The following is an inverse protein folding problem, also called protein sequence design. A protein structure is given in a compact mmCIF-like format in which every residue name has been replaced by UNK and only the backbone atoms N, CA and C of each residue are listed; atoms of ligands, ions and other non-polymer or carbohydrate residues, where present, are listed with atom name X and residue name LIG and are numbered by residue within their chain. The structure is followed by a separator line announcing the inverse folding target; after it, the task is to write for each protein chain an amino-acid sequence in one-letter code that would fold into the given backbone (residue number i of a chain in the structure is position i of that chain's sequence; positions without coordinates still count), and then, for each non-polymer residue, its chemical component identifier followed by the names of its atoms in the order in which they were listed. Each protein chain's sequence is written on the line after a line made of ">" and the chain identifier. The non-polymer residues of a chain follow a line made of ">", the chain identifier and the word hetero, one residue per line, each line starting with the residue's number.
data_IF_475446524701
#
_entry.id   IF_475446524701
#
_cell.length_a   1.000
_cell.length_b   1.000
_cell.length_c   1.000
_cell.angle_alpha   90.00
_cell.angle_beta   90.00
_cell.angle_gamma   90.00
#
_symmetry.space_group_name_H-M   'P 1'
#
loop_
_entity.id
_entity.type
_entity.pdbx_description
1 polymer ?
#
# COMPACT_ATOMS: atom_id res chain seq x y z
N UNK A 1 -9.76 41.83 43.91
CA UNK A 1 -9.16 41.59 42.63
C UNK A 1 -9.55 39.98 42.42
N UNK A 2 -10.70 39.12 43.35
CA UNK A 2 -11.43 37.70 43.27
C UNK A 2 -12.05 37.70 41.63
N UNK A 3 -12.88 38.87 41.14
CA UNK A 3 -13.69 39.15 40.13
C UNK A 3 -12.66 38.20 39.11
N UNK A 4 -11.33 38.92 38.46
CA UNK A 4 -10.62 38.93 37.61
C UNK A 4 -10.06 37.13 37.80
N UNK A 5 -9.97 36.96 39.00
CA UNK A 5 -9.01 35.48 38.76
C UNK A 5 -10.50 34.41 38.36
N UNK A 6 -11.62 34.82 39.13
CA UNK A 6 -12.79 33.73 38.47
C UNK A 6 -13.23 34.02 37.45
N UNK A 7 -13.23 35.44 36.62
CA UNK A 7 -13.85 35.59 35.33
C UNK A 7 -12.46 35.07 34.57
N UNK A 8 -11.30 34.99 34.57
CA UNK A 8 -9.69 34.07 34.38
C UNK A 8 -10.52 32.34 33.98
N UNK A 9 -10.82 31.90 35.48
CA UNK A 9 -11.57 30.29 35.54
C UNK A 9 -12.66 30.33 34.35
N UNK A 10 -13.73 31.30 34.29
CA UNK A 10 -14.76 31.08 33.70
C UNK A 10 -14.23 31.23 31.66
N UNK A 11 -13.39 32.00 31.86
CA UNK A 11 -12.85 31.75 30.45
C UNK A 11 -12.09 30.54 30.30
N UNK A 12 -11.46 30.16 30.78
CA UNK A 12 -10.69 28.80 31.21
C UNK A 12 -11.86 27.49 30.73
N UNK A 13 -12.93 27.72 31.32
CA UNK A 13 -13.97 26.57 31.03
C UNK A 13 -14.49 26.71 29.87
N UNK A 14 -14.65 27.43 29.95
CA UNK A 14 -15.09 27.73 28.29
C UNK A 14 -14.35 27.67 27.02
N UNK A 15 -13.25 27.59 27.19
CA UNK A 15 -12.52 26.99 26.04
C UNK A 15 -12.16 25.99 26.05
N UNK A 16 -12.37 25.06 27.48
CA UNK A 16 -12.14 23.41 27.70
C UNK A 16 -13.49 23.01 27.40
N UNK A 17 -14.81 23.65 27.15
CA UNK A 17 -16.12 23.16 26.93
C UNK A 17 -16.10 23.45 25.37
N UNK A 18 -15.60 23.97 24.64
CA UNK A 18 -15.18 24.36 23.58
C UNK A 18 -14.59 22.99 22.24
N UNK A 19 -13.51 22.78 23.50
CA UNK A 19 -12.24 21.48 22.84
C UNK A 19 -13.20 20.49 23.16
N UNK A 20 -14.08 19.93 24.54
CA UNK A 20 -14.63 18.71 24.36
C UNK A 20 -15.67 18.57 23.49
N UNK A 21 -16.45 19.49 23.35
CA UNK A 21 -17.51 19.58 22.48
C UNK A 21 -16.99 19.39 20.89
N UNK A 22 -16.02 19.86 20.69
CA UNK A 22 -15.49 19.46 19.04
C UNK A 22 -15.11 18.04 19.00
N UNK A 23 -14.32 17.26 20.16
CA UNK A 23 -14.15 16.12 20.26
C UNK A 23 -15.36 15.41 20.19
N UNK A 24 -16.21 15.41 21.08
CA UNK A 24 -17.40 14.67 20.51
C UNK A 24 -18.03 15.02 19.43
N UNK A 25 -18.02 16.00 18.81
CA UNK A 25 -18.72 16.09 17.44
C UNK A 25 -18.20 15.04 16.44
N UNK A 26 -16.79 15.04 16.72
CA UNK A 26 -15.75 14.23 15.97
C UNK A 26 -15.33 12.85 16.43
N UNK A 27 -16.19 12.22 16.99
CA UNK A 27 -16.17 10.56 17.80
C UNK A 27 -16.04 10.01 16.40
N UNK A 28 -16.94 10.21 15.51
CA UNK A 28 -17.32 8.93 13.93
C UNK A 28 -16.11 9.43 13.14
N UNK A 29 -15.19 10.71 13.40
CA UNK A 29 -15.17 11.30 12.04
C UNK A 29 -13.47 10.20 12.01
N UNK A 30 -13.34 9.52 10.76
CA UNK A 30 -12.13 8.49 10.40
C UNK A 30 -10.66 9.57 10.24
N UNK A 31 -10.30 9.33 11.46
CA UNK A 31 -8.69 9.49 11.53
C UNK A 31 -8.94 10.75 12.39
N UNK A 32 -9.36 11.09 12.68
CA UNK A 32 -9.26 12.66 14.09
C UNK A 32 -8.93 11.93 15.36
N UNK A 33 -8.19 13.47 15.33
CA UNK A 33 -6.99 13.04 16.50
C UNK A 33 -7.98 14.42 17.45
N UNK A 34 -8.21 13.52 19.02
CA UNK A 34 -8.67 14.68 20.14
C UNK A 34 -7.56 15.69 20.40
N UNK A 35 -8.29 16.93 20.78
CA UNK A 35 -7.61 17.68 21.35
C UNK A 35 -7.89 17.87 22.80
N UNK A 36 -6.90 18.67 23.43
CA UNK A 36 -6.90 18.86 24.99
C UNK A 36 -6.26 20.26 24.99
N UNK A 37 -7.27 21.28 25.72
CA UNK A 37 -6.98 22.35 26.07
C UNK A 37 -5.49 22.20 27.25
N UNK A 38 -4.88 22.84 27.02
CA UNK A 38 -3.98 23.23 28.54
C UNK A 38 -3.81 24.83 29.15
N UNK A 39 -3.44 24.42 29.97
CA UNK A 39 -3.68 25.48 30.73
C UNK A 39 -2.41 25.93 31.66
N UNK A 40 -2.08 27.11 32.10
CA UNK A 40 -1.11 27.74 33.13
C UNK A 40 -1.79 28.63 34.67
N UNK A 41 -0.65 28.82 35.11
CA UNK A 41 -1.55 29.38 36.08
C UNK A 41 -0.52 30.95 36.09
N UNK A 42 -1.32 32.23 36.25
CA UNK A 42 -1.11 33.14 35.95
C UNK A 42 -0.50 33.93 37.80
N UNK A 43 0.52 34.09 37.70
CA UNK A 43 2.02 34.79 38.68
C UNK A 43 2.02 36.08 38.48
N UNK A 44 1.49 37.24 39.25
CA UNK A 44 1.76 38.65 39.01
C UNK A 44 3.58 38.48 39.71
N UNK A 45 4.37 38.88 38.66
CA UNK A 45 5.75 39.03 39.37
C UNK A 45 5.92 40.82 39.83
N UNK A 46 5.59 40.65 41.60
CA UNK A 46 5.72 41.94 42.01
C UNK A 46 7.62 41.81 42.95
N UNK A 47 7.84 43.43 42.05
CA UNK A 47 9.11 43.74 41.86
C UNK A 47 9.94 43.81 43.79
N UNK A 48 9.03 43.61 44.00
CA UNK A 48 8.95 43.67 45.84
C UNK A 48 8.97 42.55 46.62
N UNK A 49 9.68 41.44 46.46
CA UNK A 49 9.75 40.60 47.72
C UNK A 49 9.04 39.34 47.31
N UNK A 50 9.19 37.87 46.87
CA UNK A 50 8.25 37.15 47.02
C UNK A 50 7.81 36.42 47.96
N UNK A 51 6.70 37.48 48.95
CA UNK A 51 6.18 36.88 49.81
C UNK A 51 5.69 35.13 49.55
N UNK A 52 5.37 34.68 50.66
CA UNK A 52 4.89 33.72 51.36
C UNK A 52 3.30 33.70 51.06
N UNK A 53 3.06 35.20 51.45
CA UNK A 53 1.17 34.74 51.18
C UNK A 53 0.48 35.31 50.41
N UNK A 54 1.14 35.45 48.69
CA UNK A 54 0.50 36.13 47.14
C UNK A 54 -0.06 34.85 46.92
N UNK A 55 -1.32 35.45 46.55
CA UNK A 55 -2.39 34.74 45.71
C UNK A 55 -2.36 34.25 44.39
N UNK A 56 -2.74 33.59 43.64
CA UNK A 56 -2.19 33.18 41.80
C UNK A 56 -3.17 34.40 41.44
N UNK A 57 -3.29 34.92 40.27
CA UNK A 57 -3.77 35.76 39.73
C UNK A 57 -4.70 35.73 38.69
N UNK A 58 -4.90 34.08 38.42
CA UNK A 58 -5.58 33.51 37.58
C UNK A 58 -5.05 32.09 36.89
N UNK A 59 -5.96 32.00 35.55
CA UNK A 59 -5.22 31.02 34.89
C UNK A 59 -5.71 31.62 33.40
N UNK A 60 -4.38 30.67 32.43
CA UNK A 60 -4.62 31.47 31.38
C UNK A 60 -4.77 30.27 29.80
N UNK A 61 -5.22 29.73 28.70
CA UNK A 61 -5.11 28.76 28.11
C UNK A 61 -3.80 29.07 27.18
N UNK A 62 -3.24 28.19 27.04
CA UNK A 62 -1.47 28.18 26.85
C UNK A 62 -1.30 27.66 25.14
N UNK A 63 -2.48 26.40 24.86
CA UNK A 63 -2.38 25.86 23.91
C UNK A 63 -3.64 24.73 23.57
N UNK A 64 -3.63 24.29 22.63
CA UNK A 64 -5.12 23.43 22.55
C UNK A 64 -4.20 22.23 21.67
N UNK A 65 -3.91 21.27 22.22
CA UNK A 65 -2.72 20.22 22.37
C UNK A 65 -3.31 19.38 21.65
N UNK A 66 -3.15 18.57 20.31
CA UNK A 66 -3.76 17.37 19.51
C UNK A 66 -3.17 16.20 20.32
N UNK A 67 -3.71 14.93 20.64
CA UNK A 67 -3.18 14.09 20.65
C UNK A 67 -3.15 12.98 19.78
N UNK A 68 -2.06 13.02 19.09
CA UNK A 68 -2.18 11.53 18.25
C UNK A 68 -1.72 10.27 18.67
N UNK A 69 -1.91 9.69 19.44
CA UNK A 69 -2.54 8.53 20.29
C UNK A 69 -2.72 7.99 18.84
N UNK A 70 -3.00 6.68 18.48
CA UNK A 70 -3.74 5.49 17.74
C UNK A 70 -5.17 5.43 18.14
N UNK A 71 -6.34 6.09 17.32
CA UNK A 71 -7.52 5.36 17.66
C UNK A 71 -7.61 4.05 16.78
N UNK A 72 -8.87 3.41 17.76
CA UNK A 72 -9.33 1.57 16.91
C UNK A 72 -9.38 1.51 15.58
N UNK A 73 -9.08 0.35 15.13
CA UNK A 73 -9.31 0.00 13.34
C UNK A 73 -10.41 -0.88 13.62
N UNK A 74 -11.15 -0.13 12.34
CA UNK A 74 -12.50 -0.84 11.81
C UNK A 74 -12.30 -1.45 10.64
N UNK A 75 -12.94 -3.09 10.42
CA UNK A 75 -12.43 -3.18 8.97
C UNK A 75 -13.75 -2.96 8.46
N UNK A 76 -13.08 -2.42 6.65
CA UNK A 76 -14.45 -2.43 5.91
C UNK A 76 -13.86 -3.62 4.63
N UNK A 77 -14.88 -3.37 4.08
CA UNK A 77 -15.00 -4.02 2.72
C UNK A 77 -14.28 -3.39 1.62
N UNK A 78 -14.06 -2.35 1.45
CA UNK A 78 -13.15 -1.70 0.66
C UNK A 78 -11.61 -1.72 0.85
N UNK A 79 -11.23 -2.58 -0.51
CA UNK A 79 -9.76 -2.62 -0.67
C UNK A 79 -8.77 -1.30 -0.79
N UNK A 80 -9.30 -0.07 -1.13
CA UNK A 80 -8.48 1.44 -0.84
C UNK A 80 -8.78 1.71 0.39
N UNK A 81 -9.58 1.69 1.33
CA UNK A 81 -10.05 1.68 3.13
C UNK A 81 -8.37 1.07 3.51
N UNK A 82 -7.98 2.67 4.58
CA UNK A 82 -6.53 1.74 4.38
C UNK A 82 -6.13 2.33 6.39
N UNK A 83 -5.81 2.10 6.87
CA UNK A 83 -5.51 2.30 8.00
C UNK A 83 -3.69 1.73 8.50
N UNK A 84 -2.99 2.90 9.24
CA UNK A 84 -1.57 2.85 9.28
C UNK A 84 -1.70 2.23 11.28
N UNK A 85 -1.17 1.32 11.18
CA UNK A 85 -0.23 0.56 12.42
C UNK A 85 0.80 1.36 13.11
N UNK A 86 0.89 1.98 13.91
CA UNK A 86 1.57 2.53 14.44
C UNK A 86 1.93 4.16 14.13
N UNK A 87 3.02 4.37 13.90
CA UNK A 87 3.65 6.27 13.67
C UNK A 87 3.62 6.27 12.08
N UNK A 88 2.90 7.45 11.69
CA UNK A 88 3.08 8.07 10.50
C UNK A 88 2.42 8.47 10.37
N UNK A 89 2.01 8.94 8.88
CA UNK A 89 0.76 10.03 8.16
C UNK A 89 0.71 9.04 6.82
N UNK A 90 -0.11 8.92 5.88
CA UNK A 90 -0.44 8.63 4.68
C UNK A 90 0.46 10.91 4.36
N UNK A 91 0.81 10.61 3.11
CA UNK A 91 0.70 11.76 2.36
C UNK A 91 0.20 12.27 1.19
N UNK A 92 -0.35 13.35 1.64
CA UNK A 92 -1.13 13.59 0.00
C UNK A 92 -0.54 15.01 -0.75
N UNK A 93 -1.29 15.22 -1.71
CA UNK A 93 -0.53 16.19 -2.54
C UNK A 93 -2.01 16.85 -3.25
N UNK A 94 -1.76 17.92 -2.66
CA UNK A 94 -3.06 18.68 -3.36
C UNK A 94 -2.26 20.33 -4.10
N UNK A 95 -2.90 21.30 -4.69
CA UNK A 95 -2.48 22.21 -5.40
C UNK A 95 -1.46 23.40 -4.56
N UNK A 96 -2.06 23.43 -3.44
CA UNK A 96 -1.06 23.84 -2.42
C UNK A 96 0.36 23.31 -1.90
N UNK A 97 0.37 22.43 -2.21
CA UNK A 97 1.67 21.49 -1.84
C UNK A 97 0.85 20.00 -1.30
N UNK A 98 1.76 19.83 -0.18
CA UNK A 98 2.02 18.21 0.31
C UNK A 98 1.21 18.52 1.97
N UNK A 99 -0.19 17.74 2.11
CA UNK A 99 -1.04 17.57 3.64
C UNK A 99 -0.86 16.20 3.53
N UNK A 100 -0.68 16.04 5.31
CA UNK A 100 -0.60 14.70 6.23
C UNK A 100 -1.86 13.94 6.52
N UNK A 101 -2.13 13.10 6.52
CA UNK A 101 -3.79 12.77 6.98
C UNK A 101 -3.35 11.02 7.77
N UNK A 102 -4.00 10.67 8.62
CA UNK A 102 -4.44 9.51 9.27
C UNK A 102 -5.83 8.77 8.87
N UNK A 103 -6.44 9.59 8.29
CA UNK A 103 -8.07 9.26 7.35
C UNK A 103 -7.20 8.56 6.23
N UNK A 104 -7.82 7.06 6.03
CA UNK A 104 -7.16 6.35 5.49
C UNK A 104 -8.69 5.93 4.43
N UNK A 105 -9.33 6.74 3.79
CA UNK A 105 -11.15 6.48 3.12
C UNK A 105 -10.21 6.99 1.86
N UNK A 106 -9.67 6.00 0.92
CA UNK A 106 -9.18 6.79 -0.22
C UNK A 106 -10.69 6.10 -1.32
N UNK A 107 -10.94 6.79 -2.13
CA UNK A 107 -11.41 6.54 -3.73
C UNK A 107 -10.27 6.64 -5.04
N UNK A 108 -11.34 6.10 -6.05
CA UNK A 108 -10.87 6.14 -7.14
C UNK A 108 -11.85 7.66 -8.01
N UNK A 109 -10.79 8.63 -8.65
CA UNK A 109 -11.27 9.80 -9.24
C UNK A 109 -11.47 9.21 -11.02
N UNK A 110 -12.15 10.26 -11.66
CA UNK A 110 -12.38 9.66 -13.28
C UNK A 110 -11.47 9.49 -14.03
N UNK A 111 -9.99 9.88 -12.96
CA UNK A 111 -8.54 9.60 -14.48
C UNK A 111 -8.15 8.48 -14.01
N UNK A 112 -8.53 7.97 -12.69
CA UNK A 112 -8.05 6.66 -12.04
C UNK A 112 -6.96 6.63 -11.13
N UNK A 113 -7.13 8.48 -10.49
CA UNK A 113 -5.93 8.07 -9.88
C UNK A 113 -6.37 8.14 -7.94
N UNK A 114 -5.89 7.56 -7.36
CA UNK A 114 -6.66 7.75 -5.75
C UNK A 114 -6.19 8.71 -5.31
N UNK A 115 -7.22 9.26 -4.68
CA UNK A 115 -7.79 10.56 -4.11
C UNK A 115 -8.24 10.56 -2.63
N UNK A 116 -7.97 11.48 -1.65
CA UNK A 116 -8.83 11.63 -0.10
C UNK A 116 -10.18 12.18 -0.46
N UNK A 117 -11.39 12.15 0.12
CA UNK A 117 -12.61 12.67 -0.52
C UNK A 117 -12.85 14.43 -0.43
N UNK A 118 -11.15 14.80 -0.07
CA UNK A 118 -11.18 16.78 -0.43
C UNK A 118 -10.33 16.76 -1.53
N UNK A 119 -10.11 15.70 -2.55
CA UNK A 119 -8.98 15.74 -3.79
C UNK A 119 -7.98 15.88 -3.68
N UNK A 120 -7.21 15.71 -2.26
CA UNK A 120 -5.76 15.42 -2.31
C UNK A 120 -5.43 13.72 -2.99
N UNK A 121 -4.39 13.92 -3.78
CA UNK A 121 -3.62 12.60 -4.41
C UNK A 121 -3.24 12.33 -3.45
N UNK A 122 -3.24 10.47 -3.85
CA UNK A 122 -2.33 9.77 -2.45
C UNK A 122 -0.65 9.47 -3.14
N UNK A 123 0.36 9.62 -2.36
CA UNK A 123 1.52 9.91 -2.61
C UNK A 123 2.41 8.23 -2.75
N UNK A 124 2.89 7.86 -3.75
CA UNK A 124 4.05 6.58 -3.46
C UNK A 124 5.41 6.89 -3.74
N UNK A 125 6.38 5.91 -3.74
CA UNK A 125 7.04 5.74 -4.33
C UNK A 125 6.68 4.69 -5.98
N UNK A 126 7.52 5.61 -6.98
CA UNK A 126 7.09 5.10 -7.68
C UNK A 126 8.02 3.39 -8.19
N UNK A 127 7.41 2.13 -8.78
CA UNK A 127 8.83 1.21 -9.08
C UNK A 127 9.88 1.79 -9.85
N UNK A 128 11.06 1.09 -9.78
CA UNK A 128 12.24 1.53 -10.72
C UNK A 128 12.43 0.43 -11.38
N UNK A 129 11.68 -0.65 -11.74
CA UNK A 129 11.87 -1.38 -12.73
C UNK A 129 12.93 -2.60 -12.47
N UNK A 130 13.35 -2.85 -11.44
CA UNK A 130 14.52 -3.22 -10.94
C UNK A 130 13.45 -4.41 -9.87
N UNK A 131 12.87 -4.26 -9.37
CA UNK A 131 11.69 -4.97 -8.72
C UNK A 131 11.82 -4.70 -7.21
N UNK A 132 12.21 -3.03 -7.07
CA UNK A 132 11.92 -2.17 -6.16
C UNK A 132 11.41 -1.13 -6.30
N UNK A 133 11.60 -0.03 -5.03
CA UNK A 133 10.73 1.46 -5.52
C UNK A 133 11.69 2.83 -5.34
N UNK A 134 11.71 3.81 -6.45
CA UNK A 134 12.41 4.87 -6.11
C UNK A 134 12.06 5.67 -4.60
N UNK A 135 12.78 5.78 -3.35
CA UNK A 135 12.17 6.50 -2.78
C UNK A 135 12.72 7.90 -2.95
N UNK A 136 13.76 8.02 -3.71
CA UNK A 136 13.97 9.79 -3.70
C UNK A 136 13.01 10.05 -4.49
N UNK A 137 11.37 9.81 -4.91
CA UNK A 137 10.76 10.83 -5.74
C UNK A 137 9.21 10.12 -5.27
N UNK A 138 8.63 11.14 -5.13
CA UNK A 138 7.03 10.76 -5.04
C UNK A 138 6.00 11.41 -6.51
N UNK A 139 5.25 10.33 -6.21
CA UNK A 139 4.43 9.83 -7.39
C UNK A 139 3.04 9.84 -6.85
N UNK A 140 2.05 10.27 -7.87
CA UNK A 140 0.70 10.35 -7.73
C UNK A 140 0.15 8.90 -7.73
N UNK A 141 -0.57 7.67 -6.94
CA UNK A 141 -1.02 6.52 -7.44
C UNK A 141 -2.15 6.48 -8.51
N UNK A 142 -1.73 6.14 -9.91
CA UNK A 142 -2.73 5.79 -10.65
C UNK A 142 -3.09 4.24 -10.52
N UNK A 143 -3.93 4.29 -10.81
CA UNK A 143 -5.22 2.95 -11.02
C UNK A 143 -5.51 2.99 -12.02
N UNK A 144 -5.73 3.92 -13.37
CA UNK A 144 -5.75 4.30 -14.45
C UNK A 144 -7.02 2.97 -15.01
N UNK A 145 -7.89 2.71 -15.65
CA UNK A 145 -8.09 1.74 -16.89
C UNK A 145 -6.48 0.95 -17.14
N UNK A 146 -5.70 0.31 -16.78
CA UNK A 146 -4.89 0.06 -17.53
C UNK A 146 -5.42 -1.42 -17.93
N UNK A 147 -5.23 -1.77 -19.36
CA UNK A 147 -5.29 -2.86 -19.90
C UNK A 147 -3.96 -3.26 -19.59
N UNK A 148 -3.28 -4.66 -18.86
CA UNK A 148 -2.15 -4.97 -18.91
C UNK A 148 -1.61 -5.42 -19.96
N UNK A 149 -0.38 -5.00 -20.92
CA UNK A 149 0.14 -5.10 -22.47
C UNK A 149 0.66 -6.54 -21.72
N UNK A 150 0.37 -6.53 -23.10
CA UNK A 150 0.64 -8.56 -23.72
C UNK A 150 1.98 -8.95 -23.17
N UNK A 151 2.44 -10.36 -22.73
CA UNK A 151 3.84 -10.70 -23.72
C UNK A 151 3.84 -11.61 -24.19
N UNK A 152 4.92 -11.47 -24.63
CA UNK A 152 5.11 -12.34 -25.76
C UNK A 152 5.68 -14.01 -24.83
N UNK A 153 5.68 -14.90 -25.34
CA UNK A 153 6.08 -15.98 -24.85
C UNK A 153 7.92 -15.77 -25.51
N UNK A 154 8.89 -15.58 -24.52
CA UNK A 154 10.33 -15.50 -24.99
C UNK A 154 11.00 -16.91 -24.16
N UNK A 155 10.70 -17.38 -23.58
CA UNK A 155 11.20 -18.49 -22.50
C UNK A 155 9.87 -19.65 -21.94
N UNK A 156 10.17 -20.81 -21.47
CA UNK A 156 9.49 -22.02 -21.27
C UNK A 156 10.33 -22.94 -20.72
N UNK A 157 10.04 -23.69 -19.44
CA UNK A 157 10.60 -24.22 -18.51
C UNK A 157 10.09 -25.94 -18.83
N UNK A 158 10.36 -26.96 -18.81
CA UNK A 158 10.14 -28.10 -18.89
C UNK A 158 10.71 -28.96 -17.76
N UNK A 159 9.58 -30.00 -17.37
CA UNK A 159 10.17 -30.61 -16.30
C UNK A 159 9.56 -32.16 -16.77
N UNK A 160 9.76 -32.92 -17.24
CA UNK A 160 9.43 -34.35 -17.92
C UNK A 160 10.66 -35.22 -17.71
N UNK A 161 9.69 -36.36 -18.41
CA UNK A 161 10.79 -37.80 -18.48
C UNK A 161 10.87 -38.28 -19.41
N UNK A 162 11.71 -38.72 -20.66
CA UNK A 162 12.01 -39.10 -21.68
C UNK A 162 11.88 -40.59 -21.29
N UNK A 163 11.14 -41.53 -21.43
CA UNK A 163 11.52 -43.28 -21.24
C UNK A 163 12.82 -43.61 -21.88
N UNK A 164 13.44 -44.20 -21.02
CA UNK A 164 14.39 -44.82 -21.66
C UNK A 164 14.27 -46.29 -22.55
N UNK A 165 13.11 -46.48 -22.23
CA UNK A 165 13.04 -47.71 -22.99
C UNK A 165 12.35 -47.44 -24.03
N UNK A 166 12.09 -46.23 -24.83
CA UNK A 166 11.81 -45.67 -26.00
C UNK A 166 12.80 -46.28 -27.11
N UNK A 167 12.11 -46.74 -28.47
CA UNK A 167 13.28 -47.06 -29.29
C UNK A 167 12.94 -45.68 -30.65
N UNK A 168 14.10 -46.22 -31.41
CA UNK A 168 13.96 -44.85 -32.55
C UNK A 168 12.53 -45.43 -33.06
N UNK A 169 11.82 -44.17 -33.94
CA UNK A 169 10.40 -44.80 -34.84
C UNK A 169 10.81 -45.59 -35.75
N UNK A 170 9.07 -45.87 -36.52
CA UNK A 170 9.11 -46.97 -37.16
C UNK A 170 8.92 -46.17 -38.60
N UNK A 171 8.89 -44.96 -38.57
CA UNK A 171 8.89 -43.99 -39.40
C UNK A 171 9.72 -43.05 -39.84
N UNK A 172 10.76 -42.52 -40.94
CA UNK A 172 11.44 -41.56 -40.76
C UNK A 172 11.08 -41.08 -42.53
N UNK A 173 11.46 -39.64 -42.30
CA UNK A 173 11.94 -38.72 -41.47
C UNK A 173 10.57 -38.65 -41.00
N UNK A 174 10.94 -37.79 -39.87
CA UNK A 174 9.90 -36.96 -38.80
C UNK A 174 8.59 -35.88 -39.28
N UNK A 175 7.19 -36.38 -39.15
CA UNK A 175 6.17 -35.70 -39.72
C UNK A 175 5.70 -35.17 -38.41
N UNK A 176 4.99 -34.00 -38.10
CA UNK A 176 3.95 -33.99 -37.24
C UNK A 176 2.39 -34.78 -37.20
N UNK A 177 2.50 -35.05 -38.61
CA UNK A 177 1.15 -35.19 -38.77
C UNK A 177 1.38 -36.52 -39.06
N UNK A 178 2.69 -37.25 -39.01
CA UNK A 178 2.30 -38.68 -38.83
C UNK A 178 2.98 -39.55 -37.21
N UNK A 179 1.89 -39.47 -36.05
CA UNK A 179 2.26 -40.22 -34.77
C UNK A 179 2.94 -41.34 -35.05
N UNK A 180 3.29 -42.34 -36.29
CA UNK A 180 4.50 -43.36 -36.26
C UNK A 180 5.72 -42.81 -36.47
N UNK A 181 6.10 -41.27 -36.66
CA UNK A 181 7.14 -40.58 -37.14
C UNK A 181 7.85 -39.91 -35.95
N UNK A 182 7.34 -40.23 -34.30
CA UNK A 182 7.67 -39.92 -33.07
C UNK A 182 7.92 -40.29 -32.46
N UNK A 183 8.51 -40.32 -30.81
CA UNK A 183 7.72 -41.44 -29.60
C UNK A 183 7.09 -40.28 -28.61
N UNK A 184 7.18 -38.93 -28.85
CA UNK A 184 6.24 -38.17 -27.54
C UNK A 184 5.92 -37.02 -27.97
N UNK A 185 5.07 -36.50 -27.30
CA UNK A 185 4.53 -34.98 -27.72
C UNK A 185 4.53 -34.26 -26.26
N UNK A 186 4.91 -32.94 -26.34
CA UNK A 186 4.72 -31.74 -25.33
C UNK A 186 3.66 -30.93 -26.03
N UNK A 187 2.64 -30.60 -25.94
CA UNK A 187 1.42 -28.89 -26.22
C UNK A 187 1.76 -28.59 -25.44
N UNK A 188 2.19 -27.04 -25.47
CA UNK A 188 1.69 -26.20 -24.68
C UNK A 188 1.36 -24.81 -25.18
N UNK A 189 0.82 -23.73 -24.33
CA UNK A 189 -0.04 -22.44 -25.40
C UNK A 189 1.05 -21.35 -24.86
N UNK A 190 1.49 -20.89 -26.12
CA UNK A 190 2.56 -19.77 -26.29
C UNK A 190 1.67 -18.30 -26.87
N UNK A 191 2.22 -17.05 -26.29
CA UNK A 191 1.48 -15.79 -26.90
C UNK A 191 2.38 -14.64 -27.73
N UNK A 192 1.84 -14.03 -28.87
CA UNK A 192 2.75 -13.43 -28.97
C UNK A 192 2.74 -11.96 -28.63
N UNK A 193 3.44 -10.69 -29.26
CA UNK A 193 3.39 -9.61 -28.73
C UNK A 193 2.49 -8.57 -28.97
N UNK A 194 1.67 -9.29 -29.34
CA UNK A 194 -0.34 -8.85 -29.78
C UNK A 194 -0.93 -9.10 -28.93
N UNK A 195 -0.23 -10.66 -28.02
CA UNK A 195 -1.07 -10.98 -27.04
C UNK A 195 -2.38 -12.38 -27.60
N UNK A 196 -2.16 -12.41 -28.90
CA UNK A 196 -2.68 -13.81 -29.25
C UNK A 196 -2.20 -15.11 -29.04
N UNK A 197 -2.87 -16.28 -28.84
CA UNK A 197 -2.30 -17.38 -28.47
C UNK A 197 -2.54 -17.98 -29.31
N UNK A 198 -1.08 -19.13 -29.22
CA UNK A 198 -0.73 -19.77 -30.06
C UNK A 198 -0.59 -21.33 -29.77
N UNK A 199 -1.02 -22.60 -30.59
CA UNK A 199 -0.60 -23.69 -30.15
C UNK A 199 1.11 -23.84 -30.38
N UNK A 200 1.96 -24.53 -29.54
CA UNK A 200 3.44 -24.74 -29.93
C UNK A 200 3.19 -26.16 -29.13
N UNK A 201 3.63 -26.72 -29.80
CA UNK A 201 4.26 -28.01 -29.10
C UNK A 201 5.58 -28.57 -29.77
N UNK A 202 5.79 -29.78 -28.88
CA UNK A 202 7.57 -29.91 -29.03
C UNK A 202 7.41 -31.47 -29.26
N UNK A 203 7.52 -32.14 -30.63
CA UNK A 203 7.95 -33.30 -30.57
C UNK A 203 9.49 -34.60 -30.01
N UNK A 204 9.15 -35.09 -29.62
CA UNK A 204 10.33 -35.97 -29.08
C UNK A 204 10.49 -37.10 -30.35
N UNK A 205 11.81 -36.96 -30.16
CA UNK A 205 11.98 -38.05 -31.73
C UNK A 205 13.47 -38.93 -30.72
N UNK A 206 13.64 -39.76 -30.45
CA UNK A 206 14.84 -40.77 -30.06
C UNK A 206 15.22 -41.42 -31.82
N UNK A 207 16.38 -41.11 -31.62
CA UNK A 207 17.50 -41.86 -32.53
C UNK A 207 18.37 -42.59 -32.11
N UNK A 208 18.38 -42.97 -31.25
CA UNK A 208 19.64 -43.68 -30.82
C UNK A 208 19.69 -43.73 -29.24
N UNK A 209 19.87 -45.15 -28.55
CA UNK A 209 19.87 -45.02 -26.89
C UNK A 209 20.39 -43.71 -26.96
N UNK A 210 19.96 -43.01 -25.55
CA UNK A 210 20.60 -41.68 -24.87
C UNK A 210 20.28 -40.76 -25.67
N UNK A 211 19.92 -40.44 -27.22
CA UNK A 211 19.95 -39.12 -28.00
C UNK A 211 18.75 -38.96 -28.71
N UNK A 212 18.31 -37.94 -28.51
CA UNK A 212 16.91 -37.39 -28.96
C UNK A 212 16.80 -36.42 -30.15
N UNK A 213 15.91 -36.15 -30.13
CA UNK A 213 15.63 -34.43 -31.48
C UNK A 213 14.73 -34.18 -31.01
N UNK A 214 14.90 -32.80 -30.78
CA UNK A 214 13.50 -32.13 -30.02
C UNK A 214 12.89 -31.05 -31.38
N UNK A 215 12.39 -31.01 -31.65
CA UNK A 215 11.41 -30.40 -32.80
C UNK A 215 9.77 -29.41 -32.40
N UNK A 216 10.47 -28.02 -32.29
CA UNK A 216 9.23 -27.38 -31.80
C UNK A 216 8.36 -26.83 -33.24
N UNK A 217 7.47 -27.17 -33.51
CA UNK A 217 5.88 -26.40 -34.41
C UNK A 217 5.45 -25.45 -33.50
N UNK A 218 5.28 -24.28 -33.86
CA UNK A 218 3.73 -23.69 -33.61
C UNK A 218 2.92 -23.11 -34.24
N UNK A 219 1.27 -23.65 -34.29
CA UNK A 219 0.63 -23.24 -35.33
C UNK A 219 1.06 -24.08 -36.53
N UNK A 220 1.33 -25.37 -36.52
CA UNK A 220 1.57 -26.06 -37.64
C UNK A 220 3.44 -25.33 -38.33
N UNK A 221 3.74 -24.75 -37.90
CA UNK A 221 4.69 -24.15 -38.74
C UNK A 221 5.78 -24.60 -37.88
N UNK A 222 7.13 -24.93 -38.42
CA UNK A 222 8.60 -25.58 -37.75
C UNK A 222 9.42 -24.22 -37.69
N UNK A 223 9.83 -24.45 -36.29
CA UNK A 223 10.82 -23.60 -35.63
C UNK A 223 12.11 -23.93 -35.57
N UNK A 224 12.42 -25.37 -36.25
CA UNK A 224 13.61 -25.88 -35.98
C UNK A 224 13.81 -26.86 -34.83
N UNK A 225 15.05 -28.04 -35.04
CA UNK A 225 15.26 -28.78 -34.49
C UNK A 225 16.20 -28.74 -33.48
N UNK A 226 16.36 -29.32 -32.57
CA UNK A 226 17.55 -28.82 -31.16
C UNK A 226 17.90 -30.70 -30.81
N UNK A 227 19.15 -30.99 -31.03
CA UNK A 227 19.44 -32.20 -30.29
C UNK A 227 19.72 -32.31 -28.45
N UNK A 228 18.94 -33.49 -28.12
CA UNK A 228 18.81 -33.32 -26.63
C UNK A 228 19.44 -34.83 -26.53
N UNK A 229 20.82 -34.77 -25.64
CA UNK A 229 21.72 -36.05 -24.98
C UNK A 229 21.68 -36.35 -23.71
N UNK A 230 21.61 -37.54 -23.21
CA UNK A 230 21.39 -38.02 -21.67
C UNK A 230 22.68 -38.97 -21.74
N UNK A 231 22.91 -38.90 -20.44
CA UNK A 231 24.33 -39.63 -19.75
C UNK A 231 23.64 -41.23 -19.43
N UNK A 232 24.65 -42.49 -19.16
CA UNK A 232 24.17 -43.65 -18.62
C UNK A 232 23.31 -43.14 -17.44
N UNK A 233 23.33 -42.38 -16.54
CA UNK A 233 22.94 -42.13 -15.65
C UNK A 233 21.10 -41.24 -15.45
N UNK A 234 20.71 -40.66 -17.29
CA UNK A 234 19.90 -40.54 -17.59
C UNK A 234 19.61 -38.96 -16.98
N UNK A 235 20.72 -38.32 -17.03
CA UNK A 235 21.23 -37.07 -16.89
C UNK A 235 21.00 -36.08 -18.24
N UNK A 236 20.88 -35.05 -18.39
CA UNK A 236 20.72 -34.28 -19.45
C UNK A 236 22.79 -33.91 -19.85
N UNK A 237 23.00 -33.86 -21.27
CA UNK A 237 24.62 -33.74 -21.13
C UNK A 237 24.26 -32.65 -22.46
N UNK A 238 23.73 -32.66 -23.26
CA UNK A 238 23.26 -32.17 -24.47
C UNK A 238 21.77 -31.37 -24.55
N UNK A 239 21.74 -30.06 -24.94
CA UNK A 239 22.64 -28.97 -24.96
C UNK A 239 23.43 -28.69 -23.45
N UNK A 240 24.54 -28.18 -23.89
CA UNK A 240 25.42 -27.84 -21.88
C UNK A 240 24.77 -26.58 -21.42
N UNK A 241 24.12 -26.62 -20.39
CA UNK A 241 23.23 -25.92 -19.76
C UNK A 241 21.96 -26.15 -19.88
N UNK A 242 21.14 -27.66 -20.72
CA UNK A 242 20.04 -27.20 -21.20
C UNK A 242 19.07 -26.40 -21.71
N UNK A 243 19.99 -25.29 -22.39
CA UNK A 243 18.83 -24.30 -22.96
C UNK A 243 18.72 -24.67 -24.66
N UNK A 244 17.68 -24.75 -25.08
CA UNK A 244 16.89 -25.10 -26.58
C UNK A 244 16.67 -23.78 -26.82
N UNK A 245 17.07 -22.95 -28.02
CA UNK A 245 16.98 -22.15 -28.90
C UNK A 245 16.03 -22.44 -29.77
N UNK A 246 14.41 -21.73 -30.48
CA UNK A 246 13.95 -22.07 -31.54
C UNK A 246 13.89 -20.32 -31.90
N UNK A 247 13.43 -20.23 -33.49
CA UNK A 247 14.02 -19.10 -33.57
C UNK A 247 13.01 -19.07 -34.77
N UNK A 248 12.23 -17.84 -35.29
CA UNK A 248 11.80 -17.59 -36.94
C UNK A 248 10.57 -17.73 -37.37
N UNK A 249 9.33 -17.94 -36.06
CA UNK A 249 8.10 -18.10 -35.70
C UNK A 249 7.39 -16.66 -36.27
N UNK A 250 6.70 -16.18 -37.11
CA UNK A 250 6.39 -14.94 -37.46
C UNK A 250 4.65 -15.31 -37.30
N UNK A 251 4.14 -14.99 -36.44
CA UNK A 251 2.60 -14.70 -36.60
C UNK A 251 1.53 -14.25 -37.84
N UNK A 252 0.77 -14.16 -37.98
CA UNK A 252 0.12 -14.03 -39.84
C UNK A 252 -0.80 -12.48 -39.14
N UNK A 253 -1.35 -12.27 -37.68
CA UNK A 253 -1.90 -11.07 -37.68
C UNK A 253 -0.81 -10.21 -37.17
N UNK A 254 0.46 -9.78 -38.18
CA UNK A 254 1.46 -8.85 -37.96
C UNK A 254 2.25 -8.43 -36.67
N UNK A 255 2.08 -9.40 -35.88
CA UNK A 255 2.78 -9.68 -34.37
C UNK A 255 4.01 -9.85 -34.67
N UNK A 256 5.16 -9.24 -33.73
CA UNK A 256 6.93 -9.53 -33.95
C UNK A 256 6.92 -10.84 -34.42
N UNK A 257 8.44 -11.21 -35.09
CA UNK A 257 8.41 -12.31 -34.94
C UNK A 257 8.41 -12.97 -33.45
N UNK A 258 8.69 -14.16 -33.21
CA UNK A 258 8.79 -14.94 -32.07
C UNK A 258 10.27 -16.02 -32.17
N UNK A 259 10.94 -15.83 -30.86
CA UNK A 259 12.14 -16.40 -30.52
C UNK A 259 11.96 -17.13 -29.52
N UNK A 260 12.19 -18.39 -29.03
CA UNK A 260 11.37 -19.11 -27.79
C UNK A 260 12.61 -19.87 -26.98
N UNK A 261 13.07 -19.35 -26.31
CA UNK A 261 14.40 -20.41 -25.62
C UNK A 261 13.36 -21.35 -24.64
N UNK A 262 13.71 -22.39 -24.84
CA UNK A 262 13.31 -23.45 -24.02
C UNK A 262 14.58 -24.11 -23.10
N UNK A 263 13.61 -23.68 -21.51
CA UNK A 263 15.14 -24.60 -20.08
C UNK A 263 14.40 -26.25 -19.92
N UNK A 264 15.60 -26.89 -20.13
CA UNK A 264 15.16 -28.40 -20.43
C UNK A 264 16.92 -28.61 -19.52
N UNK A 265 16.92 -27.84 -18.31
CA UNK A 265 18.00 -28.49 -17.53
C UNK A 265 17.52 -29.57 -16.46
N UNK A 266 16.20 -29.33 -16.18
CA UNK A 266 15.38 -30.40 -15.12
C UNK A 266 14.77 -31.47 -15.77
N UNK A 267 15.07 -31.72 -17.46
CA UNK A 267 14.23 -33.37 -17.87
C UNK A 267 15.07 -34.38 -17.56
N UNK A 268 15.08 -35.74 -17.47
CA UNK A 268 15.57 -36.88 -17.36
C UNK A 268 15.44 -37.72 -18.28
N UNK A 269 16.00 -38.99 -18.10
CA UNK A 269 15.93 -39.91 -19.58
C UNK A 269 15.89 -41.52 -18.26
N UNK A 270 14.39 -41.73 -17.65
CA UNK A 270 14.80 -42.85 -16.62
C UNK A 270 13.86 -44.13 -16.93
N UNK A 271 13.95 -45.20 -16.42
CA UNK A 271 13.05 -46.46 -16.84
C UNK A 271 11.48 -46.22 -16.96
N UNK A 272 11.67 -45.00 -16.11
CA UNK A 272 9.61 -44.81 -15.99
C UNK A 272 8.75 -44.62 -16.86
N UNK A 273 7.29 -44.52 -16.85
CA UNK A 273 6.69 -43.85 -17.96
C UNK A 273 6.47 -42.57 -18.12
N UNK A 274 6.33 -42.50 -19.91
CA UNK A 274 6.33 -40.55 -19.94
C UNK A 274 5.13 -39.92 -18.96
N UNK A 275 5.98 -38.83 -18.74
CA UNK A 275 4.82 -37.99 -17.93
C UNK A 275 5.45 -36.44 -18.67
N UNK A 276 4.31 -36.17 -19.24
CA UNK A 276 4.62 -34.82 -19.78
C UNK A 276 5.18 -33.63 -18.37
N UNK A 277 4.54 -33.99 -17.48
CA UNK A 277 5.72 -33.04 -16.13
C UNK A 277 4.63 -31.95 -16.20
N UNK A 278 5.40 -30.81 -15.59
CA UNK A 278 5.17 -29.35 -15.71
C UNK A 278 5.69 -28.80 -16.45
N UNK A 279 4.89 -27.97 -17.85
CA UNK A 279 5.22 -26.69 -18.39
C UNK A 279 4.74 -25.42 -18.36
N UNK A 280 5.87 -24.53 -17.92
CA UNK A 280 5.62 -23.20 -17.45
C UNK A 280 6.29 -22.29 -18.45
N UNK A 281 5.67 -21.10 -18.87
CA UNK A 281 5.83 -20.02 -19.69
C UNK A 281 5.55 -18.83 -18.82
N UNK A 282 6.41 -18.04 -20.15
CA UNK A 282 6.50 -15.70 -19.74
C UNK A 282 5.34 -15.46 -20.07
N UNK A 283 4.84 -15.86 -21.41
CA UNK A 283 3.97 -14.69 -22.44
C UNK A 283 2.26 -14.71 -21.14
N UNK A 284 1.85 -13.90 -21.75
CA UNK A 284 0.58 -13.75 -21.29
C UNK A 284 -0.35 -12.87 -22.14
N UNK A 285 -1.37 -13.30 -22.52
CA UNK A 285 -2.44 -12.14 -23.13
C UNK A 285 -2.69 -10.96 -21.93
N UNK A 286 -3.42 -9.94 -22.96
CA UNK A 286 -3.87 -8.66 -21.92
C UNK A 286 -4.76 -8.80 -21.02
N UNK A 287 -4.52 -8.28 -20.17
CA UNK A 287 -5.49 -8.02 -18.80
C UNK A 287 -6.26 -6.52 -18.68
N UNK A 288 -7.24 -7.19 -18.06
CA UNK A 288 -8.09 -5.69 -17.25
C UNK A 288 -7.84 -6.07 -16.27
N UNK A 289 -7.61 -5.01 -15.29
CA UNK A 289 -7.41 -4.62 -13.73
C UNK A 289 -8.94 -5.32 -13.30
N UNK A 290 -8.46 -6.02 -12.32
CA UNK A 290 -9.72 -6.93 -11.64
C UNK A 290 -10.30 -6.67 -10.06
N UNK A 291 -8.87 -6.18 -9.49
CA UNK A 291 -8.93 -6.14 -8.54
C UNK A 291 -7.48 -5.35 -8.04
N UNK A 292 -7.38 -4.04 -6.35
CA UNK A 292 -6.35 -3.66 -6.63
C UNK A 292 -6.02 -4.44 -4.66
N UNK A 293 -4.57 -4.67 -4.48
CA UNK A 293 -4.22 -5.32 -3.34
C UNK A 293 -3.01 -4.55 -2.88
N UNK A 294 -2.96 -5.16 -1.01
CA UNK A 294 -2.10 -3.69 -0.54
C UNK A 294 -1.47 -4.72 0.26
N UNK A 295 -0.61 -4.71 0.45
CA UNK A 295 -0.05 -5.32 1.50
C UNK A 295 0.80 -4.57 2.80
N UNK A 296 0.92 -5.04 3.74
CA UNK A 296 1.72 -4.40 4.96
C UNK A 296 3.00 -3.60 4.85
N UNK A 297 3.62 -3.71 4.05
CA UNK A 297 4.75 -2.92 3.50
C UNK A 297 4.47 -1.65 2.86
N UNK A 298 2.39 -1.68 2.38
CA UNK A 298 2.38 -0.49 1.52
C UNK A 298 2.55 -0.66 0.18
N UNK A 299 2.76 -1.94 -0.06
CA UNK A 299 3.04 -2.02 -1.78
C UNK A 299 1.21 -2.23 -2.47
N UNK A 300 1.58 -1.27 -3.58
CA UNK A 300 0.07 -1.08 -4.02
C UNK A 300 0.42 -1.94 -5.32
N UNK A 301 -0.61 -3.07 -5.74
CA UNK A 301 -0.40 -3.96 -6.34
C UNK A 301 -1.91 -4.24 -7.25
N UNK A 302 -1.70 -3.86 -8.18
CA UNK A 302 -2.95 -4.12 -9.62
C UNK A 302 -2.94 -5.93 -10.11
N UNK A 303 -3.95 -6.56 -9.70
CA UNK A 303 -4.41 -8.15 -10.20
C UNK A 303 -5.37 -8.03 -11.06
N UNK A 304 -4.78 -8.46 -12.35
CA UNK A 304 -5.52 -8.33 -13.75
C UNK A 304 -6.09 -9.85 -14.07
N UNK A 305 -7.25 -9.74 -14.98
CA UNK A 305 -7.67 -11.33 -15.18
C UNK A 305 -6.91 -12.41 -16.11
N UNK A 306 -5.89 -11.51 -16.60
CA UNK A 306 -5.16 -13.14 -17.27
C UNK A 306 -3.70 -13.74 -15.68
N UNK A 307 -4.48 -13.55 -14.56
CA UNK A 307 -3.61 -14.10 -13.92
C UNK A 307 -2.21 -13.33 -12.68
N UNK A 308 -2.02 -12.36 -13.77
CA UNK A 308 -0.78 -11.61 -13.39
C UNK A 308 -1.10 -10.18 -12.66
N UNK A 309 -0.02 -9.84 -12.24
CA UNK A 309 -0.06 -9.17 -10.62
C UNK A 309 1.13 -7.78 -10.85
N UNK A 310 1.00 -6.25 -10.77
CA UNK A 310 1.87 -5.25 -11.43
C UNK A 310 1.83 -4.65 -10.00
N UNK A 311 2.83 -4.90 -9.54
CA UNK A 311 3.20 -2.78 -8.56
C UNK A 311 2.46 -1.79 -9.09
N UNK A 312 1.84 -1.28 -8.30
CA UNK A 312 1.79 0.62 -9.03
C UNK A 312 2.68 1.46 -8.31
N UNK A 313 3.11 1.07 -6.91
CA UNK A 313 3.70 1.97 -6.08
C UNK A 313 3.77 1.20 -4.94
N UNK A 314 4.78 1.71 -4.29
CA UNK A 314 4.65 1.62 -2.15
C UNK A 314 4.45 3.01 -1.64
N UNK A 315 3.62 3.65 -0.60
CA UNK A 315 2.79 3.84 -0.12
C UNK A 315 3.78 4.82 0.74
N UNK A 316 4.20 6.01 -0.06
CA UNK A 316 4.89 7.19 1.01
C UNK A 316 3.99 7.39 2.21
N UNK A 317 4.72 7.06 3.73
CA UNK A 317 4.95 7.34 4.83
C UNK A 317 5.21 8.65 5.42
N UNK A 318 4.87 9.99 6.37
CA UNK A 318 5.85 11.01 6.53
C UNK A 318 5.38 10.43 7.86
N UNK A 319 6.40 11.18 8.96
CA UNK A 319 6.57 11.28 10.17
C UNK A 319 7.24 12.65 10.19
N UNK A 320 7.22 12.68 11.71
CA UNK A 320 7.58 14.09 12.38
C UNK A 320 8.31 14.58 13.80
N UNK A 321 9.42 14.71 14.05
CA UNK A 321 10.18 14.98 14.84
C UNK A 321 9.15 15.52 16.11
N UNK A 322 8.43 16.23 15.50
CA UNK A 322 7.58 17.14 16.59
C UNK A 322 6.33 16.51 15.91
N UNK A 323 5.29 16.10 15.76
CA UNK A 323 3.75 16.33 15.24
C UNK A 323 3.03 17.05 16.48
N UNK A 324 3.36 17.73 17.71
CA UNK A 324 2.74 18.76 17.88
C UNK A 324 2.88 20.36 17.11
N UNK A 325 3.87 20.24 16.45
CA UNK A 325 4.04 21.41 15.75
C UNK A 325 3.50 21.47 14.88
N UNK A 326 2.68 20.79 14.05
CA UNK A 326 1.95 20.21 13.06
C UNK A 326 0.40 21.28 12.85
N UNK A 327 0.39 21.97 11.80
CA UNK A 327 -0.56 23.08 11.83
C UNK A 327 -1.90 22.11 11.13
N UNK A 328 -2.97 22.36 11.59
CA UNK A 328 -4.19 21.82 11.62
C UNK A 328 -4.80 22.63 10.30
N UNK A 329 -5.68 21.88 9.14
CA UNK A 329 -5.47 22.50 8.10
C UNK A 329 -7.74 22.75 7.74
N UNK A 330 -7.34 21.60 8.50
CA UNK A 330 -9.03 20.92 8.45
C UNK A 330 -9.34 19.79 8.17
N UNK A 331 -10.61 19.51 7.67
CA UNK A 331 -10.48 18.20 7.02
C UNK A 331 -9.76 16.47 7.39
N UNK A 332 -9.14 16.74 9.05
CA UNK A 332 -8.37 15.84 9.27
C UNK A 332 -6.87 15.55 8.54
N UNK A 333 -6.79 17.16 8.30
CA UNK A 333 -5.28 16.80 7.19
C UNK A 333 -4.09 18.50 8.31
N UNK A 334 -3.07 17.95 8.10
CA UNK A 334 -2.19 18.53 9.00
C UNK A 334 -1.29 18.93 7.56
N UNK A 335 -0.68 20.11 7.66
CA UNK A 335 0.84 20.86 6.83
C UNK A 335 2.02 20.67 8.02
N UNK A 336 3.06 20.42 7.19
CA UNK A 336 4.35 20.94 8.34
C UNK A 336 4.69 22.59 8.63
N UNK A 337 5.08 22.59 9.75
CA UNK A 337 5.73 24.14 10.14
C UNK A 337 6.92 23.82 10.43
N UNK A 338 7.61 25.35 10.63
CA UNK A 338 8.90 25.28 11.39
C UNK A 338 9.20 24.15 12.83
N UNK A 339 8.08 24.62 13.40
CA UNK A 339 7.91 23.46 14.88
C UNK A 339 7.84 22.32 14.75
N UNK A 340 7.50 21.36 13.96
CA UNK A 340 7.27 20.00 13.57
C UNK A 340 8.71 19.64 13.09
N UNK A 341 9.71 20.49 12.42
CA UNK A 341 10.78 20.31 12.08
C UNK A 341 10.00 19.78 10.57
N UNK A 342 11.02 19.10 9.29
CA UNK A 342 10.91 18.09 8.16
C UNK A 342 10.51 17.24 8.63
N UNK A 343 9.90 17.18 7.61
CA UNK A 343 9.28 15.89 6.66
C UNK A 343 10.06 14.64 6.67
N UNK A 344 10.29 13.85 7.72
CA UNK A 344 11.25 12.80 7.39
C UNK A 344 10.01 11.40 6.72
N UNK A 345 10.31 10.73 5.45
CA UNK A 345 9.63 10.27 4.36
C UNK A 345 10.32 8.78 4.57
N UNK A 346 9.45 7.80 4.48
CA UNK A 346 9.65 6.22 4.64
C UNK A 346 8.66 5.26 4.03
N UNK A 347 9.05 4.22 3.81
CA UNK A 347 8.04 2.75 3.22
C UNK A 347 7.55 2.35 4.42
N UNK A 348 6.25 2.18 4.44
CA UNK A 348 5.57 1.67 5.42
C UNK A 348 6.31 -0.13 5.83
N UNK A 349 6.08 -0.42 7.46
CA UNK A 349 6.64 -1.42 7.82
C UNK A 349 8.29 -1.32 8.00
N UNK A 350 9.11 -0.16 7.72
CA UNK A 350 10.27 -0.02 7.49
C UNK A 350 10.61 1.11 8.97
N UNK A 351 11.87 1.09 9.55
CA UNK A 351 12.36 2.00 11.05
C UNK A 351 11.34 1.74 11.97
N UNK A 352 10.58 3.32 12.16
CA UNK A 352 9.93 3.44 13.26
C UNK A 352 8.19 3.89 12.31
N UNK A 353 8.23 3.36 10.98
CA UNK A 353 6.96 3.78 10.48
C UNK A 353 6.26 2.25 10.58
N UNK A 354 4.88 2.58 10.87
CA UNK A 354 3.37 1.92 11.31
C UNK A 354 3.41 1.12 9.69
N UNK A 355 3.26 -0.21 10.11
CA UNK A 355 2.51 -1.12 8.64
C UNK A 355 1.15 -0.63 8.54
N UNK A 356 1.31 -1.07 6.95
CA UNK A 356 -0.68 -0.39 6.58
C UNK A 356 -1.31 -1.99 6.69
N UNK A 357 -2.36 -1.77 6.99
CA UNK A 357 -3.83 -2.34 6.83
C UNK A 357 -4.77 -2.58 6.27
N UNK A 358 -4.89 -2.71 5.19
CA UNK A 358 -5.68 -2.53 3.81
C UNK A 358 -7.31 -3.32 4.51
N UNK A 359 -8.23 -2.73 3.89
CA UNK A 359 -9.55 -3.25 3.61
C UNK A 359 -9.74 -2.56 6.04
N UNK A 360 -9.31 -1.58 6.46
CA UNK A 360 -9.29 -1.14 7.31
C UNK A 360 -9.68 0.44 7.13
N UNK A 361 -10.05 1.11 8.71
CA UNK A 361 -9.71 2.65 8.36
C UNK A 361 -9.66 2.72 10.01
N UNK A 362 -9.10 3.80 10.41
CA UNK A 362 -8.51 4.60 12.00
C UNK A 362 -9.81 5.18 12.35
N UNK A 363 -10.49 4.67 13.40
CA UNK A 363 -11.52 5.70 13.99
C UNK A 363 -10.76 6.50 14.95
N UNK A 364 -11.66 7.77 15.21
CA UNK A 364 -11.36 8.77 15.91
C UNK A 364 -10.73 8.29 17.04
N UNK A 365 -9.64 8.69 17.95
CA UNK A 365 -9.05 8.04 18.91
C UNK A 365 -9.73 9.09 20.71
N UNK A 366 -11.57 9.55 20.10
CA UNK A 366 -12.04 9.93 21.43
C UNK A 366 -12.68 9.12 22.10
N UNK A 367 -12.43 8.36 23.44
CA UNK A 367 -13.66 8.32 23.96
C UNK A 367 -14.62 8.94 23.95
N UNK A 368 -16.05 8.91 24.05
CA UNK A 368 -17.18 9.51 24.05
C UNK A 368 -17.73 9.43 25.69
N UNK A 369 -17.45 8.04 26.50
CA UNK A 369 -17.47 8.68 27.78
C UNK A 369 -17.09 9.42 28.74
N UNK A 370 -16.16 9.39 28.56
CA UNK A 370 -14.58 10.22 29.03
C UNK A 370 -15.13 11.30 28.67
N UNK A 371 -15.44 11.73 27.65
CA UNK A 371 -15.45 13.18 27.08
C UNK A 371 -16.50 13.88 27.94
N UNK A 372 -17.85 12.81 28.17
CA UNK A 372 -19.07 13.39 28.21
C UNK A 372 -19.10 13.74 29.99
N UNK A 373 -17.82 12.81 30.75
CA UNK A 373 -17.48 12.99 32.10
C UNK A 373 -16.54 14.44 32.24
N UNK A 374 -15.80 14.78 31.34
CA UNK A 374 -15.34 16.19 31.09
C UNK A 374 -15.72 17.42 30.99
N UNK A 375 -16.92 17.29 29.96
CA UNK A 375 -17.79 18.02 29.44
C UNK A 375 -18.74 18.25 31.17
N UNK A 376 -18.96 17.38 31.72
CA UNK A 376 -19.61 17.84 33.07
C UNK A 376 -18.83 18.45 33.81
N UNK A 377 -17.54 18.11 33.99
CA UNK A 377 -16.83 18.44 35.48
C UNK A 377 -16.53 20.14 34.49
N UNK A 378 -15.97 20.36 33.29
CA UNK A 378 -16.08 21.67 32.60
C UNK A 378 -17.26 22.62 33.12
N UNK A 379 -18.62 22.28 32.84
CA UNK A 379 -19.60 22.56 33.26
C UNK A 379 -19.59 23.53 34.54
N UNK A 380 -19.53 22.07 35.73
CA UNK A 380 -19.37 22.81 37.23
C UNK A 380 -18.72 23.73 37.42
N UNK A 381 -17.34 23.23 36.60
CA UNK A 381 -16.48 24.73 37.06
C UNK A 381 -16.41 26.01 36.48
N UNK A 382 -17.35 26.33 35.12
CA UNK A 382 -18.12 27.35 34.70
C UNK A 382 -19.08 28.12 35.69
N UNK A 383 -20.23 26.65 36.29
CA UNK A 383 -21.08 27.54 36.96
C UNK A 383 -20.88 27.73 38.56
N UNK A 384 -19.01 27.09 39.43
CA UNK A 384 -18.73 27.58 40.41
C UNK A 384 -17.97 28.80 40.33
N UNK A 385 -17.41 29.25 38.72
CA UNK A 385 -16.66 30.58 38.31
C UNK A 385 -17.94 31.79 38.30
N UNK A 386 -18.74 31.18 37.97
CA UNK A 386 -20.23 32.26 37.68
C UNK A 386 -20.49 32.46 38.74
N UNK A 387 -20.99 31.75 39.90
CA UNK A 387 -21.42 31.55 40.97
C UNK A 387 -20.79 32.82 41.86
N UNK A 388 -18.97 32.49 41.95
CA UNK A 388 -17.87 33.43 42.73
C UNK A 388 -18.41 34.82 42.11
N UNK A 389 -18.12 34.82 40.72
CA UNK A 389 -18.93 36.50 40.01
C UNK A 389 -20.09 37.13 41.06
N UNK A 390 -20.95 36.21 40.92
CA UNK A 390 -22.13 36.65 40.86
C UNK A 390 -22.11 37.12 42.77
N UNK A 391 -21.36 36.52 44.01
CA UNK A 391 -20.99 36.57 45.40
C UNK A 391 -20.52 37.62 45.40
N UNK A 392 -19.00 38.21 44.52
CA UNK A 392 -18.42 39.11 44.59
C UNK A 392 -19.30 40.42 44.29
N UNK A 393 -19.88 40.66 43.07
CA UNK A 393 -20.68 41.54 42.69
C UNK A 393 -22.13 41.81 43.80
N UNK A 394 -22.84 40.96 45.03
CA UNK A 394 -23.54 40.80 46.03
C UNK A 394 -22.55 41.66 46.78
N UNK A 395 -21.20 41.34 47.28
CA UNK A 395 -20.51 41.97 48.22
C UNK A 395 -19.92 43.62 47.87
N UNK A 396 -19.80 43.58 46.69
CA UNK A 396 -19.54 44.89 45.82
C UNK A 396 -20.96 45.94 46.68
N UNK A 397 -22.50 45.56 46.15
CA UNK A 397 -23.15 45.96 46.35
C UNK A 397 -23.88 46.61 47.72
N UNK A 398 -23.48 45.34 48.69
CA UNK A 398 -23.65 45.40 50.41
C UNK A 398 -22.50 46.77 50.74
N UNK A 399 -21.42 46.40 50.16
CA UNK A 399 -20.29 47.42 50.61
C UNK A 399 -20.88 48.84 50.21
N UNK A 400 -21.51 48.98 49.18
CA UNK A 400 -22.12 50.64 48.87
C UNK A 400 -23.10 50.92 49.64
N UNK A 401 -24.13 50.13 49.87
CA UNK A 401 -25.01 50.03 50.59
C UNK A 401 -24.80 50.45 52.10
N UNK A 402 -23.40 49.86 52.65
CA UNK A 402 -22.77 50.13 53.71
C UNK A 402 -22.49 51.99 54.30
N UNK A 403 -22.01 52.48 52.84
CA UNK A 403 -21.71 53.62 53.13
C UNK A 403 -22.60 54.88 52.50
N UNK A 404 -23.83 54.27 51.92
CA UNK A 404 -24.74 55.52 52.16
C UNK A 404 -25.57 55.67 53.71
#
# INVERSE_FOLDING_TARGET
>A
MPFNVALSGLNAATADLEVISNNIANVNTTGFKGSRAEFADLFAASNVGSGRTQAGSGVRLVDIAQQFSQGSIEYTSSGLDMAITGEGFFTLKNDSGYTYTRAGNFQVDQNGNVVSPQGGFLQVYPPNGAGGFDTGSLSDLTIASMTGAPQATDSATFNLNLPASDTPPATTPFDPNDPTSYNRSAPFTVYDSLGASHSATVYYVNTAPGQWTANLYVDGTSMGSQPIGFDQNGVLTTPAGGQLAFTGFTPPNGAAPMDINIDMSAITQYGDTWDPGTITQNGYAPGKVTGIDIDQNGIVSAKFSNGQTKALGQLALADFENAQGLKNVGNTQWVETAQSGQVIRGAAGTGDFGAIQSGALEDSNVDLTSQLVNMIKAQRNYQANAQSISTDDKMTQTILNIRN
#
